data_IF_103982848296
#
_entry.id   IF_103982848296
#
_cell.length_a   1.000
_cell.length_b   1.000
_cell.length_c   1.000
_cell.angle_alpha   90.00
_cell.angle_beta   90.00
_cell.angle_gamma   90.00
#
_symmetry.space_group_name_H-M   'P 1'
#
loop_
_entity.id
_entity.type
_entity.pdbx_description
1 polymer ?
#
# COMPACT_ATOMS: atom_id res chain seq x y z
N UNK A 1 -15.27 -64.15 27.68
CA UNK A 1 -14.34 -63.57 28.19
C UNK A 1 -13.76 -63.43 27.07
N UNK A 2 -13.70 -62.41 26.37
CA UNK A 2 -12.43 -61.75 25.65
C UNK A 2 -13.05 -60.67 24.53
N UNK A 3 -12.88 -60.02 24.99
CA UNK A 3 -12.52 -57.88 24.51
C UNK A 3 -13.07 -57.66 23.28
N UNK A 4 -13.98 -57.12 22.53
CA UNK A 4 -14.17 -56.64 21.62
C UNK A 4 -13.08 -55.20 21.25
N UNK A 5 -11.92 -55.12 20.31
CA UNK A 5 -11.56 -54.29 19.75
C UNK A 5 -12.06 -53.77 19.00
N UNK A 6 -12.60 -52.38 19.85
CA UNK A 6 -12.96 -51.31 18.61
C UNK A 6 -11.97 -50.55 18.40
N UNK A 7 -11.57 -50.36 17.28
CA UNK A 7 -10.81 -49.72 16.73
C UNK A 7 -11.31 -48.02 16.34
N UNK A 8 -11.24 -47.61 17.49
CA UNK A 8 -11.50 -46.02 16.80
C UNK A 8 -10.64 -45.31 16.14
N UNK A 9 -11.50 -45.54 14.52
CA UNK A 9 -11.09 -44.57 13.85
C UNK A 9 -11.36 -42.68 13.91
N UNK A 10 -10.73 -42.47 14.65
CA UNK A 10 -10.60 -40.84 14.91
C UNK A 10 -10.31 -40.13 12.94
N UNK A 11 -11.65 -39.91 12.60
CA UNK A 11 -11.11 -38.89 11.36
C UNK A 11 -10.30 -37.58 11.75
N UNK A 12 -9.36 -37.27 11.34
CA UNK A 12 -8.51 -36.07 11.56
C UNK A 12 -9.58 -35.27 10.97
N UNK A 13 -10.69 -34.50 11.35
CA UNK A 13 -11.03 -33.16 10.06
C UNK A 13 -9.71 -32.18 10.90
N UNK A 14 -8.85 -32.33 9.45
CA UNK A 14 -7.98 -31.46 8.54
C UNK A 14 -8.37 -29.88 8.63
N UNK A 15 -8.98 -29.37 9.63
CA UNK A 15 -9.23 -27.99 9.44
C UNK A 15 -8.40 -27.12 8.89
N UNK A 16 -8.62 -27.40 7.48
CA UNK A 16 -7.62 -25.99 6.72
C UNK A 16 -8.66 -25.01 6.90
N UNK A 17 -8.30 -23.85 7.87
CA UNK A 17 -7.95 -23.03 7.69
C UNK A 17 -8.45 -22.21 6.82
N UNK A 18 -8.92 -21.82 5.77
CA UNK A 18 -8.86 -21.02 5.25
C UNK A 18 -8.51 -19.64 5.12
N UNK A 19 -7.91 -19.43 5.45
CA UNK A 19 -7.07 -17.60 5.90
C UNK A 19 -7.64 -17.00 4.43
N UNK A 20 -8.57 -16.70 4.47
CA UNK A 20 -9.09 -16.09 3.39
C UNK A 20 -8.28 -14.61 3.24
N UNK A 21 -6.91 -14.81 2.11
CA UNK A 21 -6.39 -13.27 2.02
C UNK A 21 -7.59 -12.14 2.72
N UNK A 22 -6.74 -11.57 3.70
CA UNK A 22 -8.09 -10.61 4.21
C UNK A 22 -7.82 -9.08 2.63
N UNK A 23 -8.89 -9.29 1.58
CA UNK A 23 -8.67 -8.30 0.77
C UNK A 23 -8.59 -6.61 1.43
N UNK A 24 -7.48 -6.21 1.56
CA UNK A 24 -7.57 -5.11 2.46
C UNK A 24 -8.00 -4.47 1.11
N UNK A 25 -8.73 -3.61 1.15
CA UNK A 25 -9.69 -2.67 0.58
C UNK A 25 -8.53 -1.63 -0.17
N UNK A 26 -8.09 -1.45 -1.03
CA UNK A 26 -7.06 -0.41 -1.47
C UNK A 26 -7.08 0.86 -0.92
N UNK A 27 -6.09 1.41 -0.78
CA UNK A 27 -6.31 2.63 -0.15
C UNK A 27 -6.96 3.71 -1.41
N UNK A 28 -7.83 4.39 -1.84
CA UNK A 28 -7.65 5.38 -2.87
C UNK A 28 -7.10 6.51 -2.73
N UNK A 29 -6.42 6.87 -3.94
CA UNK A 29 -5.68 8.34 -4.44
C UNK A 29 -6.10 9.54 -3.07
N UNK A 30 -7.78 9.75 -3.66
CA UNK A 30 -8.61 10.71 -2.53
C UNK A 30 -8.67 10.31 -1.06
N UNK A 31 -8.55 9.07 -0.91
CA UNK A 31 -8.29 8.95 1.10
C UNK A 31 -7.01 9.37 1.32
N UNK A 32 -6.21 8.41 0.67
CA UNK A 32 -4.76 9.10 0.72
C UNK A 32 -4.78 10.14 0.80
N UNK A 33 -4.84 11.15 -0.15
CA UNK A 33 -4.53 12.75 -0.07
C UNK A 33 -5.10 13.32 1.08
N UNK A 34 -6.38 12.84 1.34
CA UNK A 34 -6.90 13.27 2.98
C UNK A 34 -6.03 12.82 3.87
N UNK A 35 -5.91 11.92 4.05
CA UNK A 35 -4.62 11.69 5.15
C UNK A 35 -3.68 12.50 5.19
N UNK A 36 -3.07 12.87 3.77
CA UNK A 36 -2.07 13.32 4.22
C UNK A 36 -1.97 14.95 4.04
N UNK A 37 -3.67 15.74 3.88
CA UNK A 37 -3.95 17.32 3.93
C UNK A 37 -3.10 18.22 5.03
N UNK A 38 -2.75 17.69 6.30
CA UNK A 38 -2.27 18.16 7.37
C UNK A 38 -0.66 18.31 6.65
N UNK A 39 -0.02 17.44 5.42
CA UNK A 39 1.42 18.44 5.28
C UNK A 39 1.32 19.03 4.78
N UNK A 40 0.30 19.46 4.27
CA UNK A 40 0.39 20.78 3.75
C UNK A 40 -0.28 22.12 4.14
N UNK A 41 -1.15 21.74 5.43
CA UNK A 41 -1.63 23.04 5.54
C UNK A 41 -0.98 22.69 7.44
N UNK A 42 -0.32 21.85 8.10
CA UNK A 42 0.63 21.90 9.25
C UNK A 42 -0.52 21.34 10.07
N UNK A 43 -0.01 20.65 10.78
CA UNK A 43 -0.58 19.74 12.07
C UNK A 43 -0.55 19.97 13.12
N UNK A 44 -2.23 20.77 14.02
CA UNK A 44 -2.40 21.27 15.24
C UNK A 44 -2.26 20.26 16.15
N UNK A 45 -2.26 19.04 15.85
CA UNK A 45 -2.36 17.83 16.54
C UNK A 45 -1.69 16.61 16.68
N UNK A 46 -1.26 16.29 17.72
CA UNK A 46 -0.84 14.68 17.52
C UNK A 46 -1.44 13.46 16.50
N UNK A 47 -2.64 13.55 17.04
CA UNK A 47 -3.06 12.49 16.04
C UNK A 47 -3.31 13.02 14.26
N UNK A 48 -3.06 14.26 14.36
CA UNK A 48 -2.39 14.81 12.81
C UNK A 48 -1.43 14.60 12.11
N UNK A 49 -0.19 14.68 13.11
CA UNK A 49 0.98 14.40 12.94
C UNK A 49 1.41 12.81 12.95
N UNK A 50 0.39 12.35 13.58
CA UNK A 50 0.71 10.45 13.56
C UNK A 50 0.07 9.88 11.99
N UNK A 51 -1.24 10.53 11.53
CA UNK A 51 -1.60 10.76 10.17
C UNK A 51 -0.78 11.03 9.22
N UNK A 52 0.10 12.20 9.28
CA UNK A 52 0.77 12.60 7.78
C UNK A 52 1.98 11.45 8.57
N UNK A 53 2.38 11.21 9.53
CA UNK A 53 3.71 10.12 9.37
C UNK A 53 2.97 8.47 8.48
N UNK A 54 2.12 8.66 8.70
CA UNK A 54 1.53 7.10 8.49
C UNK A 54 2.02 7.32 6.27
N UNK A 55 0.68 8.81 6.26
CA UNK A 55 0.43 8.82 4.70
C UNK A 55 2.05 8.75 4.12
N UNK A 56 2.83 9.88 4.60
CA UNK A 56 4.26 10.24 3.82
C UNK A 56 4.76 8.39 4.07
N UNK A 57 5.07 8.19 4.96
CA UNK A 57 5.34 6.74 5.15
C UNK A 57 5.24 5.86 3.90
N UNK A 58 3.57 5.59 3.63
CA UNK A 58 2.95 4.54 2.55
C UNK A 58 3.70 5.54 0.90
N UNK A 59 3.63 6.70 0.96
CA UNK A 59 4.26 7.55 -0.67
C UNK A 59 5.87 6.76 -0.53
N UNK A 60 6.79 7.30 0.59
CA UNK A 60 7.77 6.52 0.40
C UNK A 60 8.38 5.14 0.56
N UNK A 61 7.33 4.68 1.30
CA UNK A 61 7.47 2.73 0.53
C UNK A 61 7.43 2.34 -0.48
N UNK A 62 6.30 2.95 -1.62
CA UNK A 62 5.81 3.33 -2.75
C UNK A 62 7.45 3.68 -3.58
N UNK A 63 7.90 5.07 -3.11
CA UNK A 63 9.22 5.31 -4.06
C UNK A 63 10.62 4.58 -3.89
N UNK A 64 10.32 4.08 -2.65
CA UNK A 64 11.98 2.87 -2.53
C UNK A 64 11.98 1.54 -3.67
N UNK A 65 10.25 1.08 -3.14
CA UNK A 65 10.05 0.01 -4.73
C UNK A 65 10.65 0.22 -5.62
N UNK A 66 9.89 1.70 -6.29
CA UNK A 66 10.06 1.78 -7.56
C UNK A 66 11.98 2.58 -7.96
N UNK A 67 12.18 2.92 -7.13
CA UNK A 67 14.07 3.09 -7.23
C UNK A 67 14.86 2.37 -7.10
N UNK A 68 14.34 1.00 -6.66
CA UNK A 68 15.04 0.22 -6.50
C UNK A 68 15.06 -0.68 -8.04
N UNK A 69 14.38 -0.47 -8.38
CA UNK A 69 13.82 -1.40 -9.68
C UNK A 69 13.81 -0.14 -11.10
N UNK A 70 13.90 0.99 -11.14
CA UNK A 70 14.05 2.34 -11.81
C UNK A 70 15.25 2.78 -11.56
N UNK A 71 16.05 2.60 -12.42
CA UNK A 71 17.93 3.50 -11.38
C UNK A 71 18.16 4.79 -11.84
N UNK A 72 16.66 5.61 -12.90
CA UNK A 72 16.95 7.02 -13.38
C UNK A 72 15.57 7.72 -12.70
N UNK A 73 15.25 7.63 -11.10
CA UNK A 73 14.28 8.21 -11.19
C UNK A 73 15.08 9.64 -10.64
N UNK A 74 14.57 10.38 -11.75
CA UNK A 74 14.75 12.06 -11.05
C UNK A 74 14.39 12.63 -9.80
N UNK A 75 13.29 11.92 -9.11
CA UNK A 75 13.28 13.20 -8.03
C UNK A 75 14.05 12.43 -6.85
N UNK A 76 13.92 12.94 -6.38
CA UNK A 76 15.12 12.63 -5.15
C UNK A 76 13.46 12.60 -3.57
N UNK A 77 14.46 11.71 -3.06
CA UNK A 77 13.61 11.24 -1.72
C UNK A 77 12.98 12.10 -0.97
N UNK A 78 13.34 13.45 -0.69
CA UNK A 78 13.06 14.39 0.48
C UNK A 78 11.82 15.09 -0.66
N UNK A 79 11.76 15.08 -1.59
CA UNK A 79 10.80 15.93 -2.23
C UNK A 79 9.71 14.94 -3.03
N UNK A 80 9.80 13.80 -3.00
CA UNK A 80 8.77 13.04 -3.13
C UNK A 80 7.42 12.86 -2.36
N UNK A 81 6.98 13.08 -1.40
CA UNK A 81 6.08 13.21 -0.88
C UNK A 81 4.86 14.28 -1.32
N UNK A 82 5.91 15.08 -1.31
CA UNK A 82 4.89 16.75 -1.77
C UNK A 82 4.91 16.50 -3.50
N UNK A 83 5.58 16.30 -3.87
CA UNK A 83 5.52 16.21 -5.83
C UNK A 83 4.08 14.92 -5.47
N UNK A 84 3.98 14.11 -5.27
CA UNK A 84 3.16 13.13 -5.38
C UNK A 84 1.82 13.94 -4.51
N UNK A 85 1.70 14.63 -3.52
CA UNK A 85 0.56 14.99 -3.53
C UNK A 85 -0.04 15.91 -4.38
N UNK A 86 1.17 16.84 -4.76
CA UNK A 86 0.47 17.70 -6.02
C UNK A 86 0.44 16.83 -7.24
N UNK A 87 0.70 16.00 -7.53
CA UNK A 87 0.19 14.82 -8.75
C UNK A 87 -1.68 14.92 -8.40
N UNK A 88 -1.90 13.99 -7.18
CA UNK A 88 -2.88 13.73 -6.43
C UNK A 88 -4.06 14.45 -6.81
N UNK A 89 -3.52 15.50 -6.31
CA UNK A 89 -4.18 16.45 -6.54
C UNK A 89 -4.98 17.14 -7.78
N UNK A 90 -4.32 16.85 -8.83
CA UNK A 90 -4.40 17.55 -10.22
C UNK A 90 -4.95 15.75 -11.03
N UNK A 91 -4.89 14.78 -10.57
CA UNK A 91 -5.36 13.51 -10.79
C UNK A 91 -6.35 13.25 -11.18
N UNK A 92 -7.04 12.69 -12.38
CA UNK A 92 -9.11 12.77 -13.09
C UNK A 92 -9.56 11.53 -12.23
N UNK A 93 -8.17 10.76 -11.95
CA UNK A 93 -8.98 9.17 -11.48
C UNK A 93 -8.58 8.97 -9.97
N UNK A 94 -8.76 9.84 -9.27
CA UNK A 94 -9.02 9.68 -7.74
C UNK A 94 -9.25 8.65 -7.52
N UNK A 95 -9.97 8.14 -7.41
CA UNK A 95 -10.68 6.38 -7.20
C UNK A 95 -9.87 5.56 -7.22
N UNK A 96 -8.70 5.23 -8.19
CA UNK A 96 -7.75 4.51 -8.40
C UNK A 96 -6.79 4.22 -7.41
N UNK A 97 -6.70 2.95 -7.08
CA UNK A 97 -6.00 2.57 -5.73
C UNK A 97 -4.84 3.56 -6.26
N UNK A 98 -4.51 3.97 -4.69
CA UNK A 98 -2.89 4.75 -4.49
C UNK A 98 -1.84 4.65 -5.26
N UNK A 99 -1.44 3.14 -4.93
CA UNK A 99 -0.43 2.61 -4.98
C UNK A 99 -0.16 2.44 -6.60
N UNK A 100 -0.94 2.41 -7.35
CA UNK A 100 -1.19 2.32 -8.73
C UNK A 100 -0.80 3.45 -9.51
N UNK A 101 -1.87 4.91 -8.67
CA UNK A 101 -1.51 6.35 -9.03
C UNK A 101 -0.47 6.54 -8.94
N UNK A 102 0.43 5.95 -7.63
CA UNK A 102 1.98 7.03 -7.35
C UNK A 102 3.36 5.96 -8.09
N UNK A 103 3.30 4.43 -8.19
CA UNK A 103 3.93 3.92 -9.03
C UNK A 103 3.74 4.56 -10.74
N UNK A 104 3.00 4.86 -11.00
CA UNK A 104 2.61 5.33 -12.24
C UNK A 104 3.33 6.76 -12.43
N UNK A 105 3.00 7.37 -11.67
CA UNK A 105 3.45 8.74 -11.29
C UNK A 105 5.34 8.92 -11.13
N UNK A 106 5.44 7.49 -10.33
CA UNK A 106 7.10 7.51 -10.32
C UNK A 106 7.89 7.03 -11.42
N UNK A 107 7.59 6.02 -12.13
CA UNK A 107 7.65 5.00 -13.14
C UNK A 107 8.32 6.31 -14.80
N UNK A 108 6.54 7.11 -14.63
CA UNK A 108 6.82 7.95 -16.06
C UNK A 108 8.17 9.03 -15.17
N UNK A 109 8.63 9.38 -14.00
CA UNK A 109 9.59 10.04 -14.41
C UNK A 109 11.17 9.48 -14.26
N UNK A 110 10.90 8.23 -13.39
CA UNK A 110 12.44 7.26 -14.17
C UNK A 110 12.26 7.13 -15.45
N UNK A 111 11.60 7.12 -16.36
CA UNK A 111 11.06 6.48 -17.74
C UNK A 111 10.93 4.97 -18.24
N UNK A 112 10.56 4.62 -16.88
CA UNK A 112 10.52 2.89 -17.00
C UNK A 112 9.41 2.38 -16.65
N UNK A 113 9.23 1.41 -16.65
CA UNK A 113 7.71 0.72 -16.59
C UNK A 113 7.12 0.66 -15.55
N UNK A 114 5.69 0.57 -14.75
CA UNK A 114 5.26 0.80 -13.35
C UNK A 114 5.28 -0.43 -13.15
N UNK A 115 6.05 -0.87 -11.69
CA UNK A 115 6.31 -1.68 -10.75
C UNK A 115 5.19 -2.34 -10.30
N UNK A 116 4.28 -1.86 -9.79
CA UNK A 116 3.46 -2.31 -9.31
C UNK A 116 2.57 -3.07 -10.46
N UNK A 117 2.55 -2.68 -11.33
CA UNK A 117 1.81 -3.88 -12.86
C UNK A 117 2.32 -5.04 -12.69
N UNK A 118 3.41 -4.99 -12.45
CA UNK A 118 4.28 -6.34 -12.63
C UNK A 118 4.35 -7.51 -11.73
N UNK A 119 3.36 -7.61 -10.86
CA UNK A 119 3.49 -8.61 -9.85
C UNK A 119 1.58 -8.40 -9.64
#
# INVERSE_FOLDING_TARGET
MSWLKLKVAIPLLSIVLYIQPLSAASLSGSHLLNQCQSLLEGSQSLMSAFKSGQCSSYILGIYDLVSEQCPRLAINRQEVVLKTLKYLQNAEEKERPAVLLIDRFLSRQAQCLPVASLN
#
